data_IF_857700917514
#
_entry.id   IF_857700917514
#
_cell.length_a   1.000
_cell.length_b   1.000
_cell.length_c   1.000
_cell.angle_alpha   90.00
_cell.angle_beta   90.00
_cell.angle_gamma   90.00
#
_symmetry.space_group_name_H-M   'P 1'
#
loop_
_entity.id
_entity.type
_entity.pdbx_description
1 polymer ?
#
# COMPACT_ATOMS: atom_id res chain seq x y z
N UNK A 1 -9.99 7.33 6.57
CA UNK A 1 -9.58 6.20 6.44
C UNK A 1 -8.86 6.19 5.21
N UNK A 2 -8.54 4.49 4.82
CA UNK A 2 -7.82 4.57 3.46
C UNK A 2 -9.27 3.70 2.88
N UNK A 3 -9.20 4.05 1.48
CA UNK A 3 -9.95 3.45 0.61
C UNK A 3 -9.42 2.48 -0.22
N UNK A 4 -9.50 1.06 -0.19
CA UNK A 4 -8.77 -0.07 -0.28
C UNK A 4 -9.48 -0.29 -1.50
N UNK A 5 -10.25 -0.04 -1.81
CA UNK A 5 -11.33 -0.20 -3.06
C UNK A 5 -11.28 0.74 -4.40
N UNK A 6 -10.78 2.01 -4.34
CA UNK A 6 -10.08 2.76 -4.69
C UNK A 6 -8.78 2.40 -4.99
N UNK A 7 -7.84 2.06 -3.85
CA UNK A 7 -6.62 1.43 -4.66
C UNK A 7 -6.55 0.32 -5.40
N UNK A 8 -7.09 -0.86 -5.46
CA UNK A 8 -7.38 -1.79 -5.93
C UNK A 8 -8.08 -1.62 -6.96
N UNK A 9 -8.44 -0.58 -7.56
CA UNK A 9 -8.95 -0.04 -9.01
C UNK A 9 -8.45 0.48 -9.65
N UNK A 10 -7.23 1.83 -8.61
CA UNK A 10 -6.34 1.97 -9.55
C UNK A 10 -5.09 1.51 -9.91
N UNK A 11 -4.39 0.12 -9.16
CA UNK A 11 -3.58 -0.44 -9.53
C UNK A 11 -3.85 -1.35 -10.35
N UNK A 12 -5.20 -1.60 -10.62
CA UNK A 12 -5.77 -2.66 -11.72
C UNK A 12 -4.72 -2.96 -13.37
N UNK A 13 -4.69 -1.67 -13.49
CA UNK A 13 -3.83 -1.54 -14.50
C UNK A 13 -2.35 -1.65 -14.69
N UNK A 14 -1.95 -2.25 -13.97
CA UNK A 14 -0.70 -2.75 -13.98
C UNK A 14 0.32 -2.04 -13.89
N UNK A 15 0.14 -1.00 -13.79
CA UNK A 15 1.62 0.19 -14.07
C UNK A 15 2.25 0.68 -13.09
N UNK A 16 3.43 1.09 -12.97
CA UNK A 16 4.39 1.21 -12.09
C UNK A 16 3.80 2.18 -10.82
N UNK A 17 4.06 3.15 -11.82
CA UNK A 17 3.18 4.42 -11.31
C UNK A 17 1.76 4.57 -10.77
N UNK A 18 1.31 3.73 -11.10
CA UNK A 18 -0.26 3.43 -10.19
C UNK A 18 0.07 2.91 -8.64
N UNK A 19 0.75 1.79 -8.79
CA UNK A 19 1.77 1.22 -7.30
C UNK A 19 2.78 2.15 -6.86
N UNK A 20 3.53 2.55 -7.19
CA UNK A 20 3.87 3.91 -6.47
C UNK A 20 3.13 4.89 -5.57
N UNK A 21 2.39 5.46 -6.71
CA UNK A 21 1.21 6.84 -6.03
C UNK A 21 0.54 6.01 -4.73
N UNK A 22 0.02 4.83 -5.00
CA UNK A 22 -0.47 4.11 -4.07
C UNK A 22 -0.17 3.47 -2.47
N UNK A 23 1.07 2.99 -3.22
CA UNK A 23 1.77 3.17 -2.14
C UNK A 23 2.06 3.99 -0.82
N UNK A 24 2.80 5.56 -2.12
CA UNK A 24 2.56 6.45 -0.91
C UNK A 24 1.34 6.92 -0.39
N UNK A 25 0.22 7.42 -0.79
CA UNK A 25 -1.12 7.15 0.19
C UNK A 25 -0.94 6.82 1.47
N UNK A 26 -1.05 5.15 1.09
CA UNK A 26 -0.69 4.81 2.57
C UNK A 26 0.12 5.09 3.91
N UNK A 27 1.73 5.09 3.37
CA UNK A 27 2.57 5.60 3.50
C UNK A 27 2.56 6.81 4.58
N UNK A 28 1.92 7.72 4.00
CA UNK A 28 1.69 9.02 4.42
C UNK A 28 0.95 9.11 5.59
N UNK A 29 -0.17 7.76 6.09
CA UNK A 29 -1.18 7.80 6.53
C UNK A 29 -1.00 6.31 8.23
N UNK A 30 0.54 5.89 7.68
CA UNK A 30 1.02 5.15 8.97
C UNK A 30 1.13 5.58 10.25
N UNK A 31 1.63 6.50 10.25
CA UNK A 31 1.49 6.91 11.98
C UNK A 31 -0.04 7.07 11.82
N UNK A 32 -0.88 7.72 11.36
CA UNK A 32 -2.27 7.86 11.62
C UNK A 32 -2.68 6.71 12.46
N UNK A 33 -2.76 5.62 10.95
CA UNK A 33 -3.41 4.37 11.70
C UNK A 33 -2.77 3.52 13.12
N UNK A 34 -1.63 3.55 13.18
CA UNK A 34 -1.32 2.94 14.69
C UNK A 34 -1.66 4.35 15.40
N UNK A 35 -1.87 5.35 15.58
CA UNK A 35 -2.46 6.21 16.35
C UNK A 35 -4.29 5.81 16.60
N UNK A 36 -4.83 5.46 15.57
CA UNK A 36 -6.22 5.27 15.58
C UNK A 36 -6.82 3.52 16.06
N UNK A 37 -5.45 2.86 15.65
CA UNK A 37 -5.69 1.39 16.40
C UNK A 37 -5.36 1.39 18.17
N UNK A 38 -4.14 2.45 18.23
CA UNK A 38 -4.16 2.07 19.75
C UNK A 38 -5.33 3.16 20.42
N UNK A 39 -5.93 4.06 19.94
CA UNK A 39 -7.21 4.86 20.61
C UNK A 39 -8.33 3.63 20.57
N UNK A 40 -8.23 2.32 19.88
CA UNK A 40 -9.57 1.25 19.82
C UNK A 40 -10.35 1.80 18.46
N UNK A 41 -10.28 3.41 17.53
CA UNK A 41 -11.22 3.69 16.59
C UNK A 41 -10.87 3.13 15.42
N UNK A 42 -9.72 2.41 15.52
CA UNK A 42 -9.47 1.43 13.97
C UNK A 42 -9.51 -0.36 14.39
N UNK A 43 -10.40 -0.84 13.43
CA UNK A 43 -10.45 -2.66 14.02
C UNK A 43 -9.17 -2.91 13.73
N UNK A 44 -8.40 -4.22 14.07
CA UNK A 44 -7.65 -4.66 13.81
C UNK A 44 -7.44 -5.52 12.56
N UNK A 45 -8.42 -5.96 11.96
CA UNK A 45 -8.83 -6.32 10.90
C UNK A 45 -8.42 -5.39 9.76
N UNK A 46 -9.20 -4.14 10.04
CA UNK A 46 -8.75 -3.12 9.04
C UNK A 46 -7.84 -2.95 8.82
N UNK A 47 -6.85 -2.56 10.25
CA UNK A 47 -5.31 -2.24 9.69
C UNK A 47 -4.70 -3.07 9.58
N UNK A 48 -5.18 -4.71 9.48
CA UNK A 48 -3.90 -5.67 9.27
C UNK A 48 -4.19 -5.43 7.06
N UNK A 49 -5.48 -5.41 6.88
CA UNK A 49 -5.61 -5.15 5.37
C UNK A 49 -5.31 -4.16 4.75
N UNK A 50 -4.73 -2.82 5.64
CA UNK A 50 -4.15 -1.88 4.54
C UNK A 50 -2.51 -2.12 4.69
N UNK A 51 -2.26 -3.10 5.91
CA UNK A 51 -0.54 -3.48 5.42
C UNK A 51 -0.35 -4.41 4.75
N UNK A 52 -1.30 -5.30 4.72
CA UNK A 52 -1.26 -6.27 3.75
C UNK A 52 -0.91 -5.44 2.09
N UNK A 53 -2.51 -4.25 1.98
CA UNK A 53 -2.26 -4.09 0.89
C UNK A 53 -0.81 -3.44 0.83
N UNK A 54 0.11 -2.31 1.57
CA UNK A 54 1.46 -1.77 1.61
C UNK A 54 2.23 -2.70 1.34
N UNK A 55 2.50 -3.76 1.94
CA UNK A 55 3.17 -5.03 1.50
C UNK A 55 3.22 -4.98 0.06
N UNK A 56 2.01 -5.52 -0.50
CA UNK A 56 1.71 -5.77 -1.86
C UNK A 56 2.25 -4.61 -2.32
N UNK A 57 2.18 -3.66 -2.47
CA UNK A 57 2.68 -2.73 -3.52
C UNK A 57 4.11 -2.49 -3.40
N UNK A 58 5.08 -2.41 -2.03
CA UNK A 58 6.40 -2.52 -2.08
C UNK A 58 6.97 -3.81 -2.67
N UNK A 59 5.96 -5.23 -2.61
CA UNK A 59 6.85 -6.23 -3.55
C UNK A 59 6.19 -5.87 -4.88
N UNK A 60 5.53 -5.23 -5.43
CA UNK A 60 5.40 -4.91 -6.55
C UNK A 60 6.15 -3.86 -7.51
N UNK A 61 6.55 -2.89 -6.74
CA UNK A 61 7.37 -1.74 -6.64
C UNK A 61 9.17 -2.55 -6.69
N UNK A 62 9.27 -2.87 -6.16
CA UNK A 62 10.81 -3.93 -5.92
C UNK A 62 11.08 -4.77 -7.05
N UNK A 63 10.10 -5.56 -7.17
CA UNK A 63 10.27 -6.44 -8.44
C UNK A 63 10.66 -5.69 -10.19
N UNK A 64 9.72 -4.72 -9.94
CA UNK A 64 9.48 -3.83 -11.30
C UNK A 64 11.05 -3.48 -11.03
N UNK A 65 11.76 -3.17 -10.07
CA UNK A 65 13.07 -2.26 -10.28
C UNK A 65 14.47 -3.40 -10.47
N UNK A 66 13.95 -4.60 -9.30
CA UNK A 66 14.60 -5.79 -9.85
C UNK A 66 14.92 -5.95 -11.23
N UNK A 67 13.83 -6.11 -11.39
CA UNK A 67 13.48 -6.89 -13.32
C UNK A 67 14.76 -5.50 -14.33
N UNK A 68 13.93 -4.71 -14.27
CA UNK A 68 14.01 -3.67 -14.89
C UNK A 68 15.89 -3.44 -14.67
N UNK A 69 16.56 -3.28 -13.50
CA UNK A 69 17.55 -2.80 -13.52
C UNK A 69 18.94 -3.09 -12.89
N UNK A 70 18.21 -4.58 -12.81
CA UNK A 70 19.61 -5.61 -11.70
C UNK A 70 20.03 -6.80 -12.40
N UNK A 71 18.45 -7.39 -13.16
CA UNK A 71 18.67 -8.39 -14.03
C UNK A 71 19.15 -7.88 -16.18
N UNK A 72 20.94 -7.07 -15.34
CA UNK A 72 21.05 -7.53 -16.79
C UNK A 72 22.46 -8.74 -16.66
#
# INVERSE_FOLDING_TARGET
>A
MIDLEAIKTKISDGKIDSYVESYLVISDKLDTLENELRQGNLEKEENDEILEMHDYLMEKIANYYIDNFYKG
#
